data_IF_918118775548
#
_entry.id   IF_918118775548
#
_cell.length_a   1.000
_cell.length_b   1.000
_cell.length_c   1.000
_cell.angle_alpha   90.00
_cell.angle_beta   90.00
_cell.angle_gamma   90.00
#
_symmetry.space_group_name_H-M   'P 1'
#
loop_
_entity.id
_entity.type
_entity.pdbx_description
1 polymer ?
#
# COMPACT_ATOMS: atom_id res chain seq x y z
N UNK A 1 4.12 -11.24 15.70
CA UNK A 1 2.93 -11.06 15.51
C UNK A 1 1.94 -10.29 14.44
N UNK A 2 1.37 -10.79 13.42
CA UNK A 2 0.83 -9.93 12.50
C UNK A 2 -0.95 -9.98 12.89
N UNK A 3 -1.28 -8.79 12.26
CA UNK A 3 -2.72 -8.69 13.35
C UNK A 3 -3.49 -9.10 12.04
N UNK A 4 -4.48 -9.58 12.23
CA UNK A 4 -5.73 -10.09 11.39
C UNK A 4 -6.63 -9.21 11.75
N UNK A 5 -7.56 -8.44 10.88
CA UNK A 5 -8.35 -7.38 11.33
C UNK A 5 -10.34 -8.09 10.94
N UNK A 6 -9.92 -8.72 12.51
CA UNK A 6 -11.23 -9.37 13.24
C UNK A 6 -12.42 -8.22 12.59
N UNK A 7 -13.96 -9.56 13.11
CA UNK A 7 -15.16 -8.73 12.62
C UNK A 7 -15.13 -7.54 13.88
N UNK A 8 -14.94 -7.69 15.32
CA UNK A 8 -14.78 -6.58 15.98
C UNK A 8 -13.94 -5.05 15.95
N UNK A 9 -12.95 -5.40 15.08
CA UNK A 9 -11.87 -4.20 15.09
C UNK A 9 -12.51 -3.31 13.98
N UNK A 10 -13.22 -4.47 12.74
CA UNK A 10 -13.87 -4.18 11.13
C UNK A 10 -15.27 -3.22 12.01
N UNK A 11 -16.04 -3.35 13.07
CA UNK A 11 -16.96 -2.20 13.24
C UNK A 11 -16.20 -1.49 14.55
N UNK A 12 -15.30 -1.90 15.06
CA UNK A 12 -15.22 -0.52 15.69
C UNK A 12 -14.54 0.60 14.97
N UNK A 13 -13.66 0.41 14.00
CA UNK A 13 -13.53 1.13 12.94
C UNK A 13 -14.06 1.91 12.01
N UNK A 14 -15.28 1.25 11.85
CA UNK A 14 -16.67 1.52 11.02
C UNK A 14 -17.34 2.81 11.93
N UNK A 15 -17.33 2.40 13.11
CA UNK A 15 -18.00 3.43 13.80
C UNK A 15 -17.19 4.67 14.51
N UNK A 16 -15.82 4.44 14.45
CA UNK A 16 -14.78 5.47 14.63
C UNK A 16 -15.00 6.45 13.31
N UNK A 17 -14.89 6.10 12.06
CA UNK A 17 -14.61 6.66 10.79
C UNK A 17 -15.91 8.03 10.47
N UNK A 18 -17.32 7.48 11.48
CA UNK A 18 -18.25 8.29 11.25
C UNK A 18 -17.85 9.70 12.56
N UNK A 19 -16.94 9.55 13.45
CA UNK A 19 -16.46 10.92 13.96
C UNK A 19 -15.51 11.84 13.37
N UNK A 20 -15.57 12.88 13.73
CA UNK A 20 -14.86 13.94 13.63
C UNK A 20 -13.33 13.77 13.52
N UNK A 21 -13.13 12.63 14.54
CA UNK A 21 -11.11 12.22 14.25
C UNK A 21 -10.98 11.49 12.88
N UNK A 22 -12.26 10.45 12.53
CA UNK A 22 -12.10 9.71 11.75
C UNK A 22 -12.08 10.21 10.90
N UNK A 23 -13.06 11.51 10.23
CA UNK A 23 -13.30 11.86 9.08
C UNK A 23 -12.38 13.11 8.60
N UNK A 24 -11.76 13.39 10.21
CA UNK A 24 -10.17 14.06 9.86
C UNK A 24 -9.31 13.24 9.14
N UNK A 25 -9.02 12.16 9.25
CA UNK A 25 -7.49 11.14 9.22
C UNK A 25 -8.50 10.82 7.61
N UNK A 26 -9.53 10.53 7.26
CA UNK A 26 -9.75 10.00 6.24
C UNK A 26 -9.35 11.32 4.96
N UNK A 27 -9.92 12.53 5.25
CA UNK A 27 -9.29 13.79 4.66
C UNK A 27 -7.92 14.11 4.72
N UNK A 28 -7.57 13.56 5.30
CA UNK A 28 -5.61 13.76 5.66
C UNK A 28 -5.02 12.76 4.64
N UNK A 29 -5.61 11.81 5.08
CA UNK A 29 -4.82 10.63 4.32
C UNK A 29 -5.00 10.45 2.70
N UNK A 30 -6.43 10.82 2.53
CA UNK A 30 -6.59 11.30 0.64
C UNK A 30 -6.01 12.05 0.30
N UNK A 31 -5.63 13.54 1.13
CA UNK A 31 -5.09 14.27 0.40
C UNK A 31 -3.47 14.09 0.57
N UNK A 32 -3.12 13.45 1.07
CA UNK A 32 -1.82 13.04 0.75
C UNK A 32 -1.70 11.97 0.15
N UNK A 33 -2.54 11.04 -0.48
CA UNK A 33 -2.46 10.53 -1.58
C UNK A 33 -2.58 10.94 -2.56
N UNK A 34 -3.45 12.08 -3.14
CA UNK A 34 -3.82 13.12 -4.39
C UNK A 34 -2.23 13.58 -4.78
N UNK A 35 -1.35 14.16 -3.16
CA UNK A 35 -0.03 14.80 -3.66
C UNK A 35 1.17 14.13 -3.67
N UNK A 36 1.18 12.87 -2.84
CA UNK A 36 2.40 12.06 -3.55
C UNK A 36 2.26 10.77 -4.59
N UNK A 37 0.99 10.34 -4.60
CA UNK A 37 0.46 9.22 -5.96
C UNK A 37 0.85 9.83 -7.30
N UNK A 38 0.44 11.12 -7.33
CA UNK A 38 0.68 11.80 -8.97
C UNK A 38 0.02 10.79 -9.94
N UNK A 39 -1.27 9.94 -9.47
CA UNK A 39 -1.72 9.05 -10.34
C UNK A 39 -2.77 9.51 -11.71
N UNK A 40 -2.89 8.67 -12.54
CA UNK A 40 -3.60 9.29 -14.23
C UNK A 40 -5.04 8.59 -13.68
N UNK A 41 -6.29 9.51 -14.19
CA UNK A 41 -7.50 8.46 -14.79
C UNK A 41 -7.07 7.51 -15.31
N UNK A 42 -7.95 6.34 -15.13
CA UNK A 42 -7.59 4.85 -16.04
C UNK A 42 -6.53 3.87 -15.34
N UNK A 43 -5.36 4.84 -13.94
CA UNK A 43 -4.28 3.69 -13.56
C UNK A 43 -4.82 2.49 -12.73
N UNK A 44 -4.76 1.43 -12.75
CA UNK A 44 -4.90 0.65 -12.05
C UNK A 44 -4.12 0.47 -11.05
N UNK A 45 -4.83 0.45 -9.45
CA UNK A 45 -4.07 0.80 -8.22
C UNK A 45 -4.88 0.06 -7.16
N UNK A 46 -3.63 -0.95 -6.63
CA UNK A 46 -3.80 -1.64 -5.91
C UNK A 46 -3.64 -1.11 -4.30
N UNK A 47 -5.13 -1.36 -3.31
CA UNK A 47 -4.87 -1.10 -1.72
C UNK A 47 -4.59 -2.55 -0.91
N UNK A 48 -3.38 -2.69 -0.27
CA UNK A 48 -2.60 -4.28 0.23
C UNK A 48 -3.09 -3.59 1.92
N UNK A 49 -4.04 -4.27 2.15
CA UNK A 49 -4.63 -4.05 4.12
C UNK A 49 -6.01 -2.80 3.18
N UNK A 50 -6.58 -3.12 2.47
CA UNK A 50 -7.90 -1.44 1.92
C UNK A 50 -8.66 -1.57 3.10
N UNK A 51 -8.90 -2.34 4.16
CA UNK A 51 -9.76 -2.56 5.30
C UNK A 51 -11.29 -2.04 4.96
N UNK A 52 -12.22 -0.96 4.86
CA UNK A 52 -13.01 -0.70 4.69
C UNK A 52 -12.95 0.17 3.32
N UNK A 53 -12.53 0.19 2.70
CA UNK A 53 -12.16 0.98 1.15
C UNK A 53 -12.47 2.12 1.10
N UNK A 54 -12.30 2.97 1.86
CA UNK A 54 -12.11 4.50 2.15
C UNK A 54 -11.33 4.69 1.21
N UNK A 55 -10.22 4.84 1.13
CA UNK A 55 -9.09 5.16 0.27
C UNK A 55 -9.43 4.98 -1.64
N UNK A 56 -9.47 3.74 -1.58
CA UNK A 56 -10.20 3.36 -2.86
C UNK A 56 -11.51 3.39 -3.16
N UNK A 57 -12.67 4.34 -2.37
CA UNK A 57 -13.66 4.86 -2.52
C UNK A 57 -13.15 6.47 -3.22
N UNK A 58 -12.37 6.90 -2.21
CA UNK A 58 -11.70 8.05 -2.61
C UNK A 58 -10.95 8.42 -4.66
N UNK A 59 -10.35 7.26 -4.64
CA UNK A 59 -9.51 7.16 -5.83
C UNK A 59 -10.53 6.64 -6.94
N UNK A 60 -11.40 6.14 -6.54
CA UNK A 60 -12.78 5.45 -7.98
C UNK A 60 -12.81 7.04 -8.08
N UNK A 61 -13.44 7.58 -7.14
CA UNK A 61 -14.21 9.08 -7.41
C UNK A 61 -13.33 10.14 -8.47
N UNK A 62 -11.94 9.88 -8.56
CA UNK A 62 -10.95 10.32 -9.00
C UNK A 62 -10.70 9.61 -10.15
N UNK A 63 -11.30 8.58 -10.98
CA UNK A 63 -11.05 7.80 -11.88
C UNK A 63 -9.99 6.99 -12.07
N UNK A 64 -9.56 6.01 -10.73
CA UNK A 64 -8.66 5.63 -10.69
C UNK A 64 -9.78 3.58 -11.13
N UNK A 65 -9.02 3.34 -11.54
CA UNK A 65 -9.50 1.53 -11.41
C UNK A 65 -9.01 1.13 -10.06
N UNK A 66 -10.14 0.69 -9.17
CA UNK A 66 -9.47 -0.08 -8.07
C UNK A 66 -9.50 -0.94 -7.62
N UNK A 67 -8.59 -1.80 -7.01
CA UNK A 67 -8.52 -3.16 -6.33
C UNK A 67 -8.18 -3.28 -4.98
N UNK A 68 -8.80 -3.93 -4.10
CA UNK A 68 -8.21 -4.07 -2.88
C UNK A 68 -8.15 -5.56 -2.45
N UNK A 69 -6.79 -5.75 -1.73
CA UNK A 69 -6.78 -6.91 -0.88
C UNK A 69 -7.04 -6.96 0.73
N UNK A 70 -7.34 -7.45 1.30
CA UNK A 70 -7.65 -7.71 2.70
C UNK A 70 -7.44 -9.18 3.29
N UNK A 71 -6.68 -8.78 4.73
CA UNK A 71 -6.53 -10.32 5.18
C UNK A 71 -8.15 -10.56 5.61
N UNK A 72 -8.54 -9.76 6.73
CA UNK A 72 -9.69 -9.84 7.32
C UNK A 72 -11.17 -9.84 6.44
N UNK A 73 -11.97 -11.04 6.38
CA UNK A 73 -12.64 -11.34 5.40
C UNK A 73 -14.30 -10.41 5.68
N UNK A 74 -14.38 -10.24 6.69
CA UNK A 74 -15.31 -9.09 7.20
C UNK A 74 -15.10 -7.66 6.74
N UNK A 75 -13.94 -7.43 6.79
CA UNK A 75 -13.71 -5.98 6.36
C UNK A 75 -13.60 -5.66 4.51
N UNK A 76 -13.04 -7.11 4.08
CA UNK A 76 -13.25 -7.32 2.72
C UNK A 76 -14.46 -7.61 2.06
N UNK A 77 -15.52 -7.77 2.47
CA UNK A 77 -17.16 -7.61 2.37
C UNK A 77 -18.02 -6.37 2.39
N UNK A 78 -17.75 -5.91 3.51
CA UNK A 78 -17.68 -4.39 3.85
C UNK A 78 -17.24 -3.10 2.71
N UNK A 79 -15.73 -3.40 2.75
CA UNK A 79 -15.06 -2.51 1.54
C UNK A 79 -16.10 -3.37 0.12
N UNK A 80 -16.37 -4.22 -0.32
CA UNK A 80 -17.33 -4.32 -1.76
C UNK A 80 -18.54 -4.38 -1.57
N UNK A 81 -19.11 -4.38 -0.20
CA UNK A 81 -19.89 -3.52 -0.11
C UNK A 81 -20.33 -2.40 -0.44
N UNK A 82 -19.30 -1.67 0.29
CA UNK A 82 -19.18 -0.03 0.31
C UNK A 82 -19.02 0.63 -1.44
N UNK A 83 -17.96 0.00 -1.64
CA UNK A 83 -17.66 0.29 -3.08
C UNK A 83 -18.82 -0.02 -4.39
N UNK A 84 -19.43 -1.34 -4.43
CA UNK A 84 -20.19 -2.18 -5.54
C UNK A 84 -19.09 -2.49 -6.52
N UNK A 85 -19.66 -3.15 -7.71
CA UNK A 85 -19.34 -3.82 -8.56
C UNK A 85 -18.29 -3.07 -8.97
N UNK A 86 -18.06 -2.15 -9.16
CA UNK A 86 -17.34 -1.26 -10.01
C UNK A 86 -15.05 -1.31 -9.04
N UNK A 87 -14.88 -2.25 -8.23
CA UNK A 87 -14.01 -2.06 -7.18
C UNK A 87 -13.87 -3.86 -7.43
N UNK A 88 -12.71 -4.81 -7.52
CA UNK A 88 -12.33 -5.58 -7.10
C UNK A 88 -11.85 -5.70 -5.60
N UNK A 89 -12.74 -6.58 -5.16
CA UNK A 89 -11.76 -6.68 -3.45
C UNK A 89 -11.60 -8.22 -3.40
N UNK A 90 -10.27 -8.48 -3.12
CA UNK A 90 -9.86 -9.75 -3.12
C UNK A 90 -9.36 -10.20 -1.63
N UNK A 91 -9.62 -11.68 -0.57
CA UNK A 91 -9.05 -11.78 0.72
C UNK A 91 -7.86 -12.62 0.41
N UNK A 92 -6.68 -11.60 1.32
CA UNK A 92 -5.29 -12.60 0.67
C UNK A 92 -4.23 -11.85 1.77
N UNK A 93 -2.96 -12.56 1.77
CA UNK A 93 -1.89 -12.26 2.14
C UNK A 93 -1.53 -10.97 1.77
N UNK A 94 -0.80 -10.26 2.28
CA UNK A 94 -0.25 -8.87 1.83
C UNK A 94 1.51 -9.47 1.59
N UNK A 95 1.65 -10.44 2.35
CA UNK A 95 3.05 -11.02 1.67
C UNK A 95 3.18 -12.20 1.02
N UNK A 96 1.84 -12.27 0.29
CA UNK A 96 2.37 -12.94 -0.88
C UNK A 96 0.78 -12.86 -1.53
N UNK A 97 1.37 -11.95 -2.93
CA UNK A 97 0.04 -11.04 -3.23
C UNK A 97 -0.20 -11.99 -4.55
N UNK A 98 -1.84 -12.16 -5.04
CA UNK A 98 -2.58 -13.27 -5.53
C UNK A 98 -2.12 -12.91 -7.08
N UNK A 99 -1.34 -11.66 -7.43
CA UNK A 99 -1.07 -10.80 -8.98
C UNK A 99 0.15 -11.26 -9.59
N UNK A 100 0.18 -11.06 -10.80
CA UNK A 100 1.29 -11.25 -11.55
C UNK A 100 1.77 -10.10 -11.68
N UNK A 101 3.38 -10.02 -11.93
CA UNK A 101 4.49 -9.18 -11.84
C UNK A 101 3.99 -7.88 -12.87
N UNK A 102 3.84 -6.97 -12.45
CA UNK A 102 3.71 -5.21 -13.06
C UNK A 102 2.05 -5.21 -13.45
N UNK A 103 1.18 -6.23 -12.79
CA UNK A 103 0.06 -5.75 -12.88
C UNK A 103 -0.57 -4.58 -12.64
N UNK A 104 -0.28 -3.64 -11.94
CA UNK A 104 -0.97 -2.71 -11.21
C UNK A 104 -0.15 -1.46 -11.97
N UNK A 105 -0.11 0.14 -12.51
CA UNK A 105 0.57 1.03 -12.46
C UNK A 105 1.12 1.70 -11.50
N UNK A 106 0.25 1.92 -10.07
CA UNK A 106 0.48 1.99 -8.95
C UNK A 106 -0.32 1.11 -7.54
N UNK A 107 0.96 0.76 -6.87
CA UNK A 107 0.64 0.12 -5.22
C UNK A 107 0.43 1.03 -3.67
N UNK A 108 -0.82 0.86 -3.02
CA UNK A 108 -0.81 1.84 -1.74
C UNK A 108 -0.75 1.08 -0.99
N UNK A 109 -0.34 1.15 0.30
CA UNK A 109 -0.32 0.67 1.39
C UNK A 109 -0.84 1.79 2.56
N UNK A 110 -1.85 2.03 3.09
CA UNK A 110 -2.28 2.76 4.35
C UNK A 110 -2.55 2.42 5.42
N UNK A 111 -1.80 2.57 6.30
CA UNK A 111 -1.58 2.15 7.78
C UNK A 111 -1.55 0.62 7.60
N UNK A 112 -0.88 0.13 6.81
CA UNK A 112 -0.80 -1.34 6.79
C UNK A 112 0.41 -1.67 7.74
N UNK A 113 1.54 -1.13 7.27
CA UNK A 113 2.62 -1.62 7.62
C UNK A 113 3.10 -1.81 9.13
N UNK A 114 1.83 -0.78 9.80
CA UNK A 114 1.63 -0.89 11.45
C UNK A 114 1.35 -2.69 12.18
N UNK A 115 0.85 -3.18 11.39
CA UNK A 115 0.72 -4.70 11.71
C UNK A 115 1.36 -5.97 10.96
N UNK A 116 2.04 -5.70 10.62
CA UNK A 116 3.13 -6.77 10.55
C UNK A 116 4.68 -6.58 10.62
N UNK A 117 5.15 -7.23 11.03
CA UNK A 117 6.75 -7.10 11.36
C UNK A 117 7.51 -7.97 10.32
N UNK A 118 6.88 -8.32 9.07
CA UNK A 118 7.66 -8.53 7.97
C UNK A 118 7.63 -7.50 7.00
N UNK A 119 7.58 -6.58 7.02
CA UNK A 119 7.32 -5.08 6.52
C UNK A 119 8.28 -5.19 4.67
N UNK A 120 9.34 -5.49 5.43
CA UNK A 120 10.42 -5.58 3.88
C UNK A 120 9.47 -6.68 2.69
N UNK A 121 9.20 -7.99 3.56
CA UNK A 121 8.61 -8.90 2.08
C UNK A 121 7.39 -7.88 1.82
N UNK A 122 6.84 -7.70 2.49
CA UNK A 122 5.17 -6.84 1.81
C UNK A 122 5.63 -5.51 0.77
N UNK A 123 6.36 -5.02 1.14
CA UNK A 123 6.91 -3.92 0.43
C UNK A 123 7.53 -4.59 -0.83
N UNK A 124 8.47 -5.60 -0.91
CA UNK A 124 8.50 -6.64 -2.10
C UNK A 124 7.61 -6.72 -2.80
N UNK A 125 7.06 -7.68 -2.06
CA UNK A 125 5.46 -7.72 -3.38
C UNK A 125 4.92 -6.66 -3.86
N UNK A 126 4.62 -5.78 -2.92
CA UNK A 126 3.82 -4.55 -3.61
C UNK A 126 5.14 -3.92 -4.80
N UNK A 127 5.72 -3.97 -4.48
CA UNK A 127 6.81 -3.28 -5.67
C UNK A 127 6.87 -4.90 -6.95
N UNK A 128 6.97 -6.03 -6.57
CA UNK A 128 6.53 -7.06 -7.78
C UNK A 128 5.78 -6.66 -8.44
N UNK A 129 4.40 -6.32 -8.01
CA UNK A 129 2.84 -6.29 -8.31
C UNK A 129 2.88 -4.75 -8.87
N UNK A 130 3.44 -3.75 -8.75
CA UNK A 130 3.96 -2.30 -9.34
C UNK A 130 4.54 -2.08 -10.50
N UNK A 131 4.06 -1.68 -11.57
CA UNK A 131 5.03 -0.93 -12.78
C UNK A 131 5.29 0.27 -12.53
N UNK A 132 4.63 1.36 -11.98
CA UNK A 132 5.56 2.48 -12.00
C UNK A 132 5.90 2.73 -10.13
N UNK A 133 4.95 2.90 -9.55
CA UNK A 133 5.25 3.26 -7.96
C UNK A 133 4.55 2.53 -7.21
N UNK A 134 5.16 2.36 -5.86
CA UNK A 134 4.41 2.18 -4.92
C UNK A 134 4.37 3.01 -3.40
N UNK A 135 3.19 3.33 -2.97
CA UNK A 135 3.26 4.40 -1.99
C UNK A 135 2.68 3.89 -0.52
N UNK A 136 3.83 4.60 0.40
CA UNK A 136 3.40 4.06 1.88
C UNK A 136 3.03 5.10 2.44
N UNK A 137 1.74 4.98 3.12
CA UNK A 137 1.18 5.74 4.05
C UNK A 137 0.99 5.38 5.26
N UNK A 138 1.41 5.89 6.11
CA UNK A 138 1.72 5.42 8.25
C UNK A 138 1.45 6.20 8.79
N UNK A 139 0.90 5.70 10.16
CA UNK A 139 0.92 6.68 11.20
C UNK A 139 2.33 7.20 11.83
N UNK A 140 2.36 8.61 12.53
CA UNK A 140 3.82 9.06 12.73
C UNK A 140 4.43 8.48 14.30
N UNK A 141 5.02 8.31 14.70
CA UNK A 141 5.17 8.01 16.29
C UNK A 141 5.80 9.12 16.54
N UNK A 142 5.98 10.51 15.73
CA UNK A 142 6.55 11.41 16.49
C UNK A 142 5.50 12.36 16.46
N UNK A 143 4.33 12.41 16.09
CA UNK A 143 2.95 13.20 16.24
C UNK A 143 2.70 12.88 17.94
N UNK A 144 2.34 14.25 19.10
CA UNK A 144 1.48 14.33 20.15
C UNK A 144 -0.13 14.11 19.51
N UNK A 145 -0.71 14.33 18.78
CA UNK A 145 -1.77 14.15 18.35
C UNK A 145 -1.70 12.39 18.20
N UNK A 146 -1.03 11.68 17.45
CA UNK A 146 -0.78 10.60 17.31
C UNK A 146 -0.71 9.53 18.73
N UNK A 147 -0.07 10.34 19.49
CA UNK A 147 -0.06 10.10 20.69
C UNK A 147 -1.29 9.82 21.80
N UNK A 148 -1.98 11.77 21.71
CA UNK A 148 -3.21 11.46 22.77
C UNK A 148 -4.29 10.39 21.71
N UNK A 149 -4.41 10.13 20.62
CA UNK A 149 -5.13 8.98 20.12
C UNK A 149 -4.97 7.70 20.90
N UNK A 150 -3.68 7.13 21.13
CA UNK A 150 -3.69 5.71 20.99
C UNK A 150 -3.28 6.04 22.76
N UNK A 151 -3.36 6.72 23.47
CA UNK A 151 -3.66 6.73 24.88
C UNK A 151 -4.75 5.90 25.22
N UNK A 152 -5.39 5.13 26.46
CA UNK A 152 -6.34 4.01 26.80
C UNK A 152 -7.42 5.69 26.84
N UNK A 153 -8.70 5.09 25.86
CA UNK A 153 -9.84 6.25 26.23
C UNK A 153 -9.73 7.53 25.47
N UNK A 154 -8.61 7.38 24.02
CA UNK A 154 -8.40 8.53 23.08
C UNK A 154 -8.95 8.20 21.78
N UNK A 155 -9.81 7.35 21.88
CA UNK A 155 -10.74 6.67 20.96
C UNK A 155 -10.71 6.28 19.45
N UNK A 156 -9.47 6.02 19.10
CA UNK A 156 -8.56 5.36 18.19
C UNK A 156 -8.50 3.62 18.50
N UNK A 157 -9.26 3.00 16.85
CA UNK A 157 -9.57 1.72 17.16
C UNK A 157 -8.28 0.59 17.22
N UNK A 158 -7.08 1.43 16.92
CA UNK A 158 -6.05 0.04 16.69
C UNK A 158 -4.68 0.99 17.66
N UNK A 159 -5.27 1.01 18.97
CA UNK A 159 -4.25 1.25 19.86
C UNK A 159 -3.27 -0.01 20.13
N UNK A 160 -2.99 -1.34 19.45
CA UNK A 160 -2.08 -2.04 19.31
C UNK A 160 -0.90 -1.92 18.27
N UNK A 161 -1.42 -0.81 17.32
CA UNK A 161 -0.40 -0.70 15.72
C UNK A 161 1.11 0.08 16.21
N UNK A 162 1.81 -0.82 15.46
CA UNK A 162 3.37 -0.66 15.45
C UNK A 162 3.52 1.02 14.68
N UNK A 163 3.33 1.84 16.11
CA UNK A 163 3.68 3.56 14.95
C UNK A 163 4.65 3.83 14.28
N UNK A 164 5.25 4.11 13.27
CA UNK A 164 6.79 4.13 12.59
C UNK A 164 6.84 5.29 12.44
N UNK A 165 8.52 5.63 13.11
CA UNK A 165 8.98 7.04 12.97
C UNK A 165 8.99 7.22 11.32
N UNK A 166 9.17 7.95 11.15
CA UNK A 166 9.06 8.83 9.68
C UNK A 166 10.52 8.16 8.92
N UNK A 167 11.70 8.84 9.52
CA UNK A 167 12.69 7.64 8.83
C UNK A 167 12.84 5.80 9.00
N UNK A 168 11.80 5.19 9.09
CA UNK A 168 12.20 3.89 8.84
C UNK A 168 11.35 3.46 7.89
N UNK A 169 10.36 4.20 6.95
CA UNK A 169 9.64 4.20 5.91
C UNK A 169 10.55 4.37 5.41
N UNK A 170 11.64 5.50 4.91
CA UNK A 170 12.61 5.73 3.84
C UNK A 170 13.95 4.60 3.66
N UNK A 171 14.35 4.17 5.32
CA UNK A 171 15.13 3.14 5.56
C UNK A 171 14.68 1.75 4.86
N UNK A 172 13.13 1.33 4.79
CA UNK A 172 12.73 -0.07 4.21
C UNK A 172 12.64 0.29 2.81
N UNK A 173 11.59 1.52 2.28
CA UNK A 173 11.86 1.38 0.67
C UNK A 173 13.48 1.75 0.47
N UNK A 174 14.63 2.22 1.02
CA UNK A 174 15.55 2.30 0.82
C UNK A 174 16.99 0.31 0.72
N UNK A 175 15.98 -0.10 1.57
CA UNK A 175 16.61 -1.57 1.53
C UNK A 175 15.74 -2.44 0.35
N UNK A 176 14.78 -2.52 0.41
CA UNK A 176 13.91 -2.88 -0.59
C UNK A 176 13.99 -2.99 -2.01
N UNK A 177 13.83 -1.38 -2.60
CA UNK A 177 14.11 -1.45 -3.24
C UNK A 177 15.26 -0.36 -4.38
N UNK A 178 16.35 -0.48 -2.93
CA UNK A 178 17.49 0.71 -3.24
C UNK A 178 17.09 1.71 -3.14
N UNK A 179 18.49 2.27 -3.74
CA UNK A 179 18.35 4.12 -4.34
C UNK A 179 17.66 4.44 -5.29
N UNK A 180 16.21 4.84 -5.38
CA UNK A 180 15.13 5.05 -6.32
C UNK A 180 14.41 6.79 -5.76
N UNK A 181 13.69 7.29 -7.27
CA UNK A 181 13.52 8.20 -7.06
C UNK A 181 12.22 7.66 -6.18
N UNK A 182 11.81 8.87 -5.33
CA UNK A 182 11.16 8.87 -3.93
C UNK A 182 10.56 10.32 -3.69
N UNK A 183 9.26 10.49 -3.77
CA UNK A 183 8.67 11.70 -3.18
C UNK A 183 7.78 11.46 -1.72
N UNK A 184 7.66 12.37 -0.84
CA UNK A 184 7.43 12.70 0.38
C UNK A 184 6.47 13.88 1.15
N UNK A 185 5.37 13.79 1.60
CA UNK A 185 4.85 14.48 2.63
C UNK A 185 4.15 14.03 3.75
N UNK A 186 3.90 14.95 4.59
CA UNK A 186 3.05 15.26 5.57
C UNK A 186 2.05 15.45 5.66
N UNK A 187 1.04 15.26 6.95
CA UNK A 187 0.25 16.38 6.82
C UNK A 187 0.45 17.57 8.12
N UNK A 188 0.10 18.19 7.80
CA UNK A 188 0.03 20.11 8.10
C UNK A 188 0.29 19.65 10.46
N UNK A 189 1.36 19.74 10.94
CA UNK A 189 0.77 19.73 12.60
C UNK A 189 -0.70 20.36 13.19
N UNK A 190 -0.74 21.70 12.55
CA UNK A 190 -2.62 22.16 12.84
C UNK A 190 -3.18 22.46 11.61
N UNK A 191 -5.06 22.45 11.55
CA UNK A 191 -5.29 22.85 11.03
C UNK A 191 -5.31 24.38 9.83
N UNK A 192 -5.14 24.33 8.85
CA UNK A 192 -4.89 25.61 8.19
C UNK A 192 -3.57 26.13 8.23
N UNK A 193 -2.43 24.91 8.25
CA UNK A 193 -1.15 25.16 8.09
C UNK A 193 -0.54 24.63 6.57
N UNK A 194 0.53 25.50 6.29
CA UNK A 194 1.10 25.46 4.89
C UNK A 194 2.10 24.40 4.96
N UNK A 195 2.34 24.36 6.23
CA UNK A 195 3.91 23.38 6.76
C UNK A 195 3.87 21.72 6.26
N UNK A 196 3.79 21.29 4.82
CA UNK A 196 3.81 20.00 4.02
C UNK A 196 4.64 19.37 4.29
N UNK A 197 6.26 19.85 4.53
CA UNK A 197 7.53 18.96 4.73
C UNK A 197 7.32 19.36 6.38
N UNK A 198 6.78 18.93 7.35
CA UNK A 198 7.14 19.28 8.57
C UNK A 198 6.98 17.91 9.11
N UNK A 199 8.08 17.64 9.63
CA UNK A 199 8.29 16.01 10.50
C UNK A 199 7.24 15.48 11.74
N UNK A 200 6.46 16.60 12.01
CA UNK A 200 5.40 15.85 13.27
C UNK A 200 3.81 16.27 12.66
N UNK A 201 4.11 16.18 11.85
CA UNK A 201 2.43 15.23 10.92
C UNK A 201 1.95 14.35 11.42
N UNK A 202 0.84 13.98 11.46
CA UNK A 202 -0.13 12.87 12.19
C UNK A 202 0.58 11.91 11.14
N UNK A 203 0.05 12.20 9.97
CA UNK A 203 0.83 10.97 8.53
C UNK A 203 1.61 11.55 8.07
N UNK A 204 2.70 10.48 7.36
CA UNK A 204 3.76 10.84 6.88
C UNK A 204 3.26 9.18 5.14
N UNK A 205 3.25 10.39 4.33
CA UNK A 205 2.96 9.19 2.96
C UNK A 205 4.62 9.76 1.92
N UNK A 206 5.26 8.63 1.53
CA UNK A 206 6.52 8.29 1.32
C UNK A 206 6.31 7.37 -0.09
N UNK A 207 5.83 7.92 -1.62
CA UNK A 207 6.05 7.54 -2.87
C UNK A 207 7.59 6.86 -3.37
N UNK A 208 7.33 5.98 -4.19
CA UNK A 208 9.05 5.40 -4.49
C UNK A 208 8.78 4.62 -5.88
N UNK A 209 9.40 4.92 -7.02
CA UNK A 209 9.21 4.63 -8.46
C UNK A 209 9.76 3.23 -7.79
N UNK A 210 9.23 2.55 -8.97
CA UNK A 210 9.82 0.95 -8.88
C UNK A 210 10.25 0.54 -10.19
N UNK A 211 11.29 -0.18 -10.67
CA UNK A 211 11.63 -1.04 -11.73
C UNK A 211 10.94 -2.06 -12.14
N UNK A 212 10.33 -1.98 -13.42
CA UNK A 212 9.15 -2.70 -13.47
C UNK A 212 10.15 -4.50 -13.92
N UNK A 213 9.61 -5.32 -13.45
CA UNK A 213 10.39 -6.38 -13.10
C UNK A 213 9.73 -7.03 -14.74
N UNK A 214 11.00 -7.49 -16.07
CA UNK A 214 10.38 -7.92 -17.10
C UNK A 214 11.29 -9.44 -17.45
N UNK A 215 10.56 -10.47 -17.53
CA UNK A 215 11.24 -11.46 -18.58
C UNK A 215 11.96 -11.32 -19.20
N UNK A 216 13.39 -11.25 -19.68
CA UNK A 216 13.25 -10.83 -20.84
C UNK A 216 14.25 -12.35 -21.14
N UNK A 217 13.48 -12.99 -22.22
CA UNK A 217 14.14 -13.78 -23.61
C UNK A 217 15.58 -13.37 -23.83
N UNK A 218 16.41 -14.26 -23.75
CA UNK A 218 17.81 -13.88 -24.39
C UNK A 218 17.29 -14.00 -25.88
N UNK A 219 17.55 -13.23 -26.78
CA UNK A 219 17.68 -13.10 -28.07
C UNK A 219 18.87 -13.85 -28.48
N UNK A 220 18.68 -15.06 -29.03
CA UNK A 220 19.77 -15.50 -29.64
C UNK A 220 20.15 -14.96 -31.11
N UNK A 221 21.15 -14.34 -30.91
CA UNK A 221 21.47 -13.68 -32.58
C UNK A 221 22.36 -14.22 -32.90
N UNK A 222 22.06 -15.21 -34.20
CA UNK A 222 22.95 -16.12 -34.82
C UNK A 222 24.14 -15.14 -35.40
N UNK A 223 25.41 -15.32 -35.16
CA UNK A 223 26.20 -14.81 -35.67
C UNK A 223 26.42 -15.42 -37.51
N UNK A 224 26.47 -14.72 -38.36
CA UNK A 224 26.76 -15.55 -39.48
C UNK A 224 27.94 -15.71 -39.52
N UNK A 225 28.99 -15.58 -38.53
CA UNK A 225 30.49 -15.90 -38.69
C UNK A 225 30.84 -16.46 -37.78
N UNK A 226 31.51 -17.83 -37.42
CA UNK A 226 31.72 -18.76 -36.36
C UNK A 226 32.37 -18.39 -34.72
N UNK A 227 31.67 -18.31 -34.11
CA UNK A 227 32.33 -18.38 -32.77
C UNK A 227 31.47 -18.99 -32.07
N UNK A 228 31.94 -19.99 -31.03
CA UNK A 228 31.78 -20.47 -30.24
C UNK A 228 29.92 -20.18 -29.38
N UNK A 229 29.92 -21.34 -29.21
CA UNK A 229 28.24 -20.94 -28.34
C UNK A 229 28.32 -20.46 -27.13
N UNK A 230 27.79 -19.75 -26.17
CA UNK A 230 28.04 -19.45 -24.52
C UNK A 230 26.86 -20.03 -24.12
N UNK A 231 27.18 -20.91 -23.07
CA UNK A 231 26.34 -21.42 -22.10
C UNK A 231 24.91 -20.45 -21.90
N UNK A 232 23.48 -20.99 -21.48
CA UNK A 232 22.74 -20.22 -20.92
C UNK A 232 22.42 -20.60 -19.52
N UNK A 233 22.32 -19.38 -18.72
CA UNK A 233 22.35 -19.21 -17.43
C UNK A 233 21.01 -19.68 -17.15
N UNK A 234 20.79 -20.54 -16.20
CA UNK A 234 19.23 -21.09 -16.07
C UNK A 234 19.00 -20.24 -14.64
N UNK A 235 17.90 -19.48 -14.97
CA UNK A 235 16.58 -18.87 -13.42
C UNK A 235 15.37 -19.84 -13.32
N UNK A 236 15.60 -20.19 -12.31
CA UNK A 236 14.17 -21.52 -11.33
C UNK A 236 13.57 -20.54 -11.57
N UNK A 237 11.59 -20.94 -11.89
CA UNK A 237 10.52 -20.69 -11.26
C UNK A 237 9.26 -21.97 -11.73
N UNK A 238 9.16 -22.43 -10.48
CA UNK A 238 8.04 -23.60 -10.89
C UNK A 238 6.37 -22.86 -10.80
N UNK A 239 5.28 -23.82 -11.55
CA UNK A 239 3.95 -22.99 -11.59
C UNK A 239 3.18 -24.11 -11.08
N UNK A 240 2.61 -23.35 -10.14
CA UNK A 240 1.33 -23.91 -9.43
C UNK A 240 0.11 -23.89 -10.18
N UNK A 241 -0.93 -24.76 -10.49
CA UNK A 241 -2.26 -24.60 -10.68
C UNK A 241 -3.35 -23.95 -9.73
N UNK A 242 -3.88 -23.20 -10.49
CA UNK A 242 -4.90 -22.16 -9.68
C UNK A 242 -6.21 -22.55 -9.92
N UNK A 243 -7.41 -22.50 -9.07
CA UNK A 243 -8.45 -22.52 -9.24
C UNK A 243 -9.28 -21.43 -8.75
N UNK A 244 -10.17 -21.38 -8.98
CA UNK A 244 -11.02 -19.99 -8.99
C UNK A 244 -12.16 -20.69 -8.59
N UNK A 245 -12.87 -19.44 -7.74
CA UNK A 245 -13.67 -19.49 -7.26
C UNK A 245 -15.07 -18.58 -7.82
N UNK A 246 -16.09 -18.55 -8.48
CA UNK A 246 -17.00 -17.35 -8.36
C UNK A 246 -17.81 -16.96 -7.53
#
# INVERSE_FOLDING_TARGET
MDLIFEAAEAQAYERWLETPAGEAYVRESCALLDRTLDFRPGWRVLDVGCGLGVHLAHLMSRGAMVHGLEAGPMAARLAAGRLGPKADIDVGDAHDLPYDDNSFDAVILVDTLEFTERRAQVVAEAARVATSRVCLIAMNLLSPRTWLAHLPGGGHPFAGAMLLPPWSLFRLVREVLGPVPSSWAATPPWRGSNLRHWPLGNLWALCAAVTPRYRTRPLTVTSAAGAAPAQPMTSHGRVGVLHRIK
#
